data_IF_452333656238
#
_entry.id   IF_452333656238
#
_cell.length_a   1.000
_cell.length_b   1.000
_cell.length_c   1.000
_cell.angle_alpha   90.00
_cell.angle_beta   90.00
_cell.angle_gamma   90.00
#
_symmetry.space_group_name_H-M   'P 1'
#
loop_
_entity.id
_entity.type
_entity.pdbx_description
1 polymer ?
#
# COMPACT_ATOMS: atom_id res chain seq x y z
N UNK A 1 -8.93 -17.36 -3.50
CA UNK A 1 -8.61 -18.58 -4.61
C UNK A 1 -7.35 -18.28 -4.77
N UNK A 2 -6.31 -19.38 -5.06
CA UNK A 2 -4.65 -18.88 -5.76
C UNK A 2 -4.77 -18.72 -6.52
N UNK A 3 -4.08 -17.12 -6.77
CA UNK A 3 -3.90 -16.78 -7.85
C UNK A 3 -2.10 -16.87 -8.74
N UNK A 4 -1.13 -17.06 -7.49
CA UNK A 4 0.25 -16.88 -7.55
C UNK A 4 0.97 -17.89 -6.43
N UNK A 5 1.61 -19.02 -6.48
CA UNK A 5 2.63 -18.94 -5.41
C UNK A 5 4.23 -19.46 -5.97
N UNK A 6 5.16 -19.11 -5.69
CA UNK A 6 6.25 -18.70 -6.15
C UNK A 6 7.76 -18.31 -5.42
N UNK A 7 8.76 -18.93 -5.35
CA UNK A 7 10.05 -19.17 -5.10
C UNK A 7 10.99 -18.73 -6.07
N UNK A 8 12.02 -18.12 -6.26
CA UNK A 8 13.00 -17.85 -6.97
C UNK A 8 12.91 -17.38 -8.25
N UNK A 9 12.08 -15.93 -8.33
CA UNK A 9 11.50 -15.34 -9.08
C UNK A 9 11.96 -13.74 -8.66
N UNK A 10 11.84 -13.08 -9.58
CA UNK A 10 12.20 -11.15 -9.75
C UNK A 10 10.77 -10.67 -10.03
N UNK A 11 10.30 -11.52 -10.55
CA UNK A 11 8.74 -10.89 -10.99
C UNK A 11 7.51 -12.18 -11.42
N UNK A 12 6.90 -11.60 -11.11
CA UNK A 12 5.74 -12.85 -11.33
C UNK A 12 4.54 -12.80 -12.47
N UNK A 13 5.20 -11.98 -13.42
CA UNK A 13 4.57 -12.04 -14.70
C UNK A 13 3.38 -11.34 -14.39
N UNK A 14 2.01 -11.32 -15.67
CA UNK A 14 1.14 -10.28 -15.38
C UNK A 14 0.45 -11.74 -15.35
N UNK A 15 -0.11 -11.80 -13.80
CA UNK A 15 -1.35 -12.80 -13.45
C UNK A 15 -2.98 -12.12 -13.69
N UNK A 16 -3.54 -12.72 -14.37
CA UNK A 16 -4.90 -12.83 -14.96
C UNK A 16 -6.05 -13.08 -13.89
N UNK A 17 -6.75 -12.42 -13.52
CA UNK A 17 -7.85 -12.66 -12.44
C UNK A 17 -9.38 -12.35 -13.21
N UNK A 18 -10.15 -13.33 -13.53
CA UNK A 18 -11.31 -13.29 -14.16
C UNK A 18 -12.54 -13.34 -13.33
N UNK A 19 -12.31 -13.41 -12.04
CA UNK A 19 -13.55 -13.64 -10.87
C UNK A 19 -13.69 -12.10 -10.23
N UNK A 20 -14.53 -11.73 -9.72
CA UNK A 20 -14.93 -10.77 -8.75
C UNK A 20 -14.33 -10.65 -7.65
N UNK A 21 -13.15 -9.67 -7.22
CA UNK A 21 -12.54 -9.69 -6.06
C UNK A 21 -13.09 -8.48 -5.42
N UNK A 22 -12.90 -8.18 -4.26
CA UNK A 22 -12.76 -7.26 -3.48
C UNK A 22 -11.50 -6.82 -2.60
N UNK A 23 -10.47 -7.99 -2.59
CA UNK A 23 -9.10 -7.80 -1.94
C UNK A 23 -8.12 -8.66 -2.20
N UNK A 24 -6.87 -8.54 -2.49
CA UNK A 24 -5.92 -9.62 -2.40
C UNK A 24 -5.09 -9.90 -0.98
N UNK A 25 -5.45 -11.07 -0.55
CA UNK A 25 -4.66 -11.64 0.74
C UNK A 25 -3.32 -12.04 0.10
N UNK A 26 -2.20 -10.86 0.33
CA UNK A 26 -0.88 -11.20 -0.21
C UNK A 26 0.01 -12.03 1.11
N UNK A 27 0.57 -12.71 0.79
CA UNK A 27 1.62 -13.87 1.83
C UNK A 27 2.95 -13.98 1.19
N UNK A 28 4.22 -13.51 2.08
CA UNK A 28 5.21 -13.63 2.05
C UNK A 28 6.38 -14.82 3.01
N UNK A 29 7.23 -14.85 2.73
CA UNK A 29 8.32 -15.78 4.20
C UNK A 29 8.78 -14.26 4.51
N UNK A 30 9.29 -12.92 4.01
CA UNK A 30 9.33 -12.07 4.35
C UNK A 30 8.22 -11.08 5.16
N UNK A 31 8.62 -10.66 6.62
CA UNK A 31 8.02 -9.71 6.78
C UNK A 31 7.55 -8.12 6.15
N UNK A 32 6.30 -7.60 7.41
CA UNK A 32 6.31 -6.32 6.06
C UNK A 32 7.54 -5.29 6.29
N UNK A 33 8.26 -5.20 7.33
CA UNK A 33 9.77 -4.52 7.61
C UNK A 33 10.72 -4.68 6.69
N UNK A 34 10.90 -5.96 6.37
CA UNK A 34 11.78 -6.36 5.64
C UNK A 34 11.37 -5.87 4.20
N UNK A 35 10.21 -5.90 3.48
CA UNK A 35 10.11 -5.63 2.16
C UNK A 35 10.58 -3.59 1.81
N UNK A 36 11.45 -3.69 0.92
CA UNK A 36 12.34 -2.60 0.33
C UNK A 36 11.66 -2.75 -1.17
N UNK A 37 12.57 -3.08 -1.95
CA UNK A 37 12.37 -2.47 -3.13
C UNK A 37 11.09 -3.44 -4.16
N UNK A 38 10.61 -4.01 -3.68
CA UNK A 38 9.26 -5.04 -3.59
C UNK A 38 8.22 -4.09 -4.80
N UNK A 39 7.52 -4.22 -5.64
CA UNK A 39 6.57 -3.47 -6.38
C UNK A 39 5.49 -3.92 -6.61
N UNK A 40 4.46 -3.48 -6.77
CA UNK A 40 2.73 -4.09 -7.64
C UNK A 40 2.65 -3.16 -7.90
N UNK A 41 1.80 -3.27 -9.38
CA UNK A 41 0.62 -2.73 -9.96
C UNK A 41 -0.55 -3.78 -10.51
N UNK A 42 -1.53 -3.18 -9.94
CA UNK A 42 -3.31 -3.83 -10.55
C UNK A 42 -3.80 -2.58 -11.06
N UNK A 43 -4.43 -2.96 -12.42
CA UNK A 43 -5.05 -2.75 -13.26
C UNK A 43 -6.26 -3.79 -13.73
N UNK A 44 -7.76 -2.78 -13.42
CA UNK A 44 -9.15 -3.56 -14.37
C UNK A 44 -8.34 -3.78 -15.93
N UNK A 45 -8.52 -4.69 -16.31
CA UNK A 45 -8.87 -4.39 -17.94
C UNK A 45 -10.11 -4.54 -18.38
N UNK A 46 -10.60 -3.69 -19.30
CA UNK A 46 -11.62 -3.24 -19.34
C UNK A 46 -12.02 -3.66 -20.95
N UNK A 47 -13.87 -3.89 -21.27
CA UNK A 47 -13.40 -4.48 -22.75
C UNK A 47 -13.02 -2.91 -23.52
N UNK A 48 -12.83 -3.41 -24.78
CA UNK A 48 -11.85 -2.30 -25.57
C UNK A 48 -10.39 -1.57 -25.20
N UNK A 49 -9.70 -2.13 -23.76
CA UNK A 49 -8.94 -0.69 -23.55
C UNK A 49 -9.25 0.18 -22.58
N UNK A 50 -10.57 0.14 -22.45
CA UNK A 50 -10.92 1.24 -21.28
C UNK A 50 -10.52 0.52 -19.57
N UNK A 51 -8.97 0.66 -19.65
CA UNK A 51 -8.63 0.07 -18.21
C UNK A 51 -8.12 1.32 -16.89
N UNK A 52 -8.56 0.79 -15.65
CA UNK A 52 -8.75 1.20 -14.57
C UNK A 52 -7.65 0.76 -13.83
N UNK A 53 -6.89 2.20 -13.64
CA UNK A 53 -5.52 1.85 -12.72
C UNK A 53 -6.20 1.55 -11.15
N UNK A 54 -5.52 0.91 -10.56
CA UNK A 54 -6.11 0.80 -8.70
C UNK A 54 -4.50 1.36 -8.60
N UNK A 55 -3.43 0.62 -8.93
CA UNK A 55 -2.05 1.22 -8.65
C UNK A 55 -0.94 1.14 -10.00
N UNK A 56 -0.24 1.49 -9.75
CA UNK A 56 1.04 1.37 -10.97
C UNK A 56 2.16 1.62 -10.14
N UNK A 57 3.17 0.39 -10.47
CA UNK A 57 4.74 0.40 -10.08
C UNK A 57 4.49 1.15 -8.75
N UNK A 58 4.11 0.91 -7.52
CA UNK A 58 4.07 1.20 -6.55
C UNK A 58 4.97 0.30 -5.08
N UNK A 59 5.61 1.28 -4.28
CA UNK A 59 5.99 0.25 -2.92
C UNK A 59 5.27 -1.02 -2.52
N UNK A 60 5.66 -2.08 -2.57
CA UNK A 60 4.96 -2.87 -1.82
C UNK A 60 4.51 -2.86 -0.67
N UNK A 61 5.83 -2.43 0.05
CA UNK A 61 4.96 -1.92 1.74
C UNK A 61 4.08 -0.68 1.61
N UNK A 62 4.33 -0.07 0.75
CA UNK A 62 2.92 0.89 0.55
C UNK A 62 2.08 0.73 0.57
N UNK A 63 1.48 -0.32 -0.37
CA UNK A 63 0.04 -1.16 -0.48
C UNK A 63 -0.20 -2.20 0.34
N UNK A 64 1.09 -2.98 1.00
CA UNK A 64 0.36 -3.81 2.14
C UNK A 64 -0.16 -3.01 3.65
N UNK A 65 0.82 -1.86 3.77
CA UNK A 65 0.47 -0.87 5.25
C UNK A 65 -0.71 -0.23 5.12
N UNK A 66 -0.68 0.07 3.84
CA UNK A 66 -2.01 1.34 3.19
C UNK A 66 -3.43 0.57 2.77
N UNK A 67 -3.04 -0.73 2.45
CA UNK A 67 -4.00 -1.93 2.46
C UNK A 67 -4.63 -1.94 3.80
N UNK A 68 -4.54 -2.52 4.52
CA UNK A 68 -4.53 -3.20 5.47
C UNK A 68 -5.06 -2.15 7.03
N UNK A 69 -4.76 -0.64 6.89
CA UNK A 69 -4.93 0.70 7.60
C UNK A 69 -5.84 0.67 8.31
N UNK A 70 -6.11 0.57 9.28
CA UNK A 70 -7.45 0.85 10.03
C UNK A 70 -8.87 -0.74 9.74
N UNK A 71 -8.17 -1.58 9.09
CA UNK A 71 -8.52 -2.74 8.85
C UNK A 71 -8.78 -4.09 9.03
N UNK A 72 -7.26 -4.04 9.06
CA UNK A 72 -6.72 -5.40 9.25
C UNK A 72 -5.24 -5.26 9.84
N UNK A 73 -4.68 -6.91 10.42
CA UNK A 73 -3.47 -6.92 11.28
C UNK A 73 -3.18 -7.58 10.08
N UNK A 74 -1.40 -7.34 9.77
CA UNK A 74 -0.72 -8.13 9.39
C UNK A 74 -0.66 -9.62 10.60
N UNK A 75 -0.57 -10.42 9.97
CA UNK A 75 -0.51 -11.49 10.52
C UNK A 75 0.81 -12.38 10.06
N UNK A 76 1.32 -12.65 11.31
CA UNK A 76 2.86 -13.10 11.03
C UNK A 76 2.96 -15.01 11.76
N UNK A 77 3.48 -15.34 10.99
CA UNK A 77 3.58 -17.10 11.48
C UNK A 77 5.09 -17.67 10.99
N UNK A 78 5.49 -17.55 12.31
CA UNK A 78 7.34 -18.02 11.75
C UNK A 78 7.14 -19.24 12.43
N UNK A 79 6.29 -19.90 13.31
CA UNK A 79 6.35 -21.26 13.51
C UNK A 79 6.05 -22.37 12.28
N UNK A 80 5.09 -22.01 11.75
CA UNK A 80 5.02 -22.60 10.83
C UNK A 80 6.15 -23.11 9.98
N UNK A 81 5.91 -24.58 9.01
CA UNK A 81 6.59 -24.49 7.66
C UNK A 81 5.06 -24.79 6.62
N UNK A 82 5.81 -23.60 5.42
CA UNK A 82 6.71 -22.73 5.54
C UNK A 82 6.62 -21.88 6.33
N UNK A 83 7.56 -20.95 6.72
CA UNK A 83 7.62 -19.95 7.49
C UNK A 83 7.03 -18.70 6.92
N UNK A 84 5.95 -17.90 7.23
CA UNK A 84 5.34 -16.83 7.27
C UNK A 84 5.55 -15.75 7.59
N UNK A 85 6.56 -15.11 7.10
CA UNK A 85 6.42 -13.56 7.82
C UNK A 85 5.77 -12.66 7.05
N UNK A 86 4.56 -12.47 6.77
CA UNK A 86 3.65 -11.66 6.49
C UNK A 86 2.42 -12.60 5.86
N UNK A 87 1.28 -11.76 6.23
CA UNK A 87 -0.19 -12.64 5.82
C UNK A 87 -1.13 -11.23 6.20
N UNK A 88 -0.93 -9.81 4.87
CA UNK A 88 -1.81 -9.14 4.90
C UNK A 88 -3.34 -9.06 3.34
N UNK A 89 -4.51 -9.14 4.33
CA UNK A 89 -5.64 -8.50 3.47
C UNK A 89 -5.65 -7.54 2.85
N UNK A 90 -5.56 -7.14 2.02
CA UNK A 90 -5.12 -5.73 1.57
C UNK A 90 -7.11 -5.38 0.22
N UNK A 91 -7.79 -4.14 0.77
CA UNK A 91 -8.46 -4.49 -0.38
C UNK A 91 -8.25 -3.23 -1.39
N UNK A 92 -8.84 -3.79 -2.55
CA UNK A 92 -8.52 -3.21 -3.57
C UNK A 92 -9.97 -2.27 -4.07
N UNK A 93 -11.06 -2.57 -3.06
CA UNK A 93 -12.56 -1.82 -4.09
C UNK A 93 -13.79 -1.68 -2.02
N UNK A 94 -13.79 -1.04 -1.94
CA UNK A 94 -14.54 -0.40 -0.96
C UNK A 94 -16.05 -1.63 -0.77
N UNK A 95 -15.74 -1.94 0.46
CA UNK A 95 -17.56 -2.82 0.52
C UNK A 95 -18.13 -3.95 -0.15
N UNK A 96 -17.41 -4.59 -1.37
CA UNK A 96 -17.47 -5.15 -2.01
C UNK A 96 -16.49 -6.12 -3.09
N UNK A 97 -16.53 -6.79 -4.10
CA UNK A 97 -16.11 -7.24 -4.93
C UNK A 97 -16.39 -6.55 -6.15
N UNK A 98 -14.98 -5.89 -7.16
CA UNK A 98 -15.33 -5.48 -8.58
C UNK A 98 -16.15 -5.98 -9.38
N UNK A 99 -17.05 -6.08 -9.99
CA UNK A 99 -17.78 -6.19 -11.07
C UNK A 99 -17.04 -6.25 -12.76
N UNK A 100 -16.89 -7.46 -12.64
CA UNK A 100 -16.33 -8.03 -13.90
C UNK A 100 -17.39 -8.18 -15.24
N UNK A 101 -16.96 -7.75 -16.62
CA UNK A 101 -17.62 -8.13 -17.67
C UNK A 101 -17.16 -9.19 -18.48
N UNK A 102 -17.85 -10.11 -19.23
CA UNK A 102 -17.30 -11.27 -19.89
C UNK A 102 -16.31 -11.33 -20.18
N UNK A 103 -15.39 -10.28 -21.07
CA UNK A 103 -13.66 -9.96 -21.57
C UNK A 103 -13.01 -9.04 -20.39
N UNK A 104 -13.59 -8.68 -19.36
CA UNK A 104 -12.81 -8.07 -18.44
C UNK A 104 -12.08 -9.10 -17.55
N UNK A 105 -10.58 -8.32 -16.85
CA UNK A 105 -9.90 -8.96 -15.60
C UNK A 105 -9.23 -8.11 -14.85
N UNK A 106 -9.15 -8.33 -13.85
CA UNK A 106 -7.87 -7.57 -12.69
C UNK A 106 -6.79 -8.07 -13.22
N UNK A 107 -5.52 -7.66 -13.74
CA UNK A 107 -4.55 -7.96 -13.73
C UNK A 107 -3.59 -7.33 -12.83
N UNK A 108 -2.72 -8.51 -12.08
CA UNK A 108 -2.06 -8.12 -10.60
C UNK A 108 -0.55 -8.38 -11.11
N UNK A 109 0.43 -7.57 -10.85
CA UNK A 109 1.80 -8.33 -11.03
C UNK A 109 2.56 -7.66 -9.56
N UNK A 110 3.85 -8.33 -9.76
CA UNK A 110 4.66 -8.05 -8.53
C UNK A 110 5.93 -7.77 -9.60
N UNK A 111 6.88 -6.74 -8.85
CA UNK A 111 8.55 -6.65 -9.47
C UNK A 111 9.32 -6.35 -8.40
N UNK A 112 10.79 -6.27 -8.90
CA UNK A 112 11.71 -6.23 -8.15
C UNK A 112 11.32 -7.69 -6.70
N UNK A 113 11.06 -8.51 -6.68
CA UNK A 113 10.77 -9.12 -5.82
C UNK A 113 12.11 -9.81 -5.34
N UNK A 114 12.18 -10.37 -4.04
CA UNK A 114 13.34 -10.91 -3.81
C UNK A 114 13.16 -12.50 -4.10
N UNK A 115 14.16 -12.90 -4.87
CA UNK A 115 14.47 -14.61 -5.61
C UNK A 115 14.26 -15.40 -4.56
N UNK A 116 14.65 -15.27 -3.35
CA UNK A 116 15.05 -16.02 -2.03
C UNK A 116 13.80 -16.38 -1.25
N UNK A 117 12.94 -15.63 -1.59
CA UNK A 117 11.68 -15.28 -0.86
C UNK A 117 10.49 -16.13 -1.49
N UNK A 118 9.23 -16.44 -0.79
CA UNK A 118 8.08 -17.04 -1.73
C UNK A 118 7.42 -15.59 -1.64
N UNK A 119 6.42 -15.80 -2.56
CA UNK A 119 5.29 -14.99 -2.36
C UNK A 119 4.58 -15.03 -2.64
N UNK A 120 2.97 -15.30 -2.16
CA UNK A 120 1.71 -15.81 -2.40
C UNK A 120 0.98 -14.76 -2.71
N UNK A 121 -0.43 -14.89 -3.93
CA UNK A 121 -1.06 -14.34 -3.61
C UNK A 121 -2.30 -14.79 -4.40
N UNK A 122 -3.90 -14.44 -3.78
CA UNK A 122 -4.80 -14.63 -3.33
C UNK A 122 -6.25 -13.87 -3.38
N UNK A 123 -6.92 -14.12 -4.59
CA UNK A 123 -8.02 -12.69 -4.48
C UNK A 123 -9.11 -13.72 -4.22
N UNK A 124 -9.59 -12.47 -2.91
CA UNK A 124 -10.87 -13.02 -2.20
C UNK A 124 -12.00 -12.36 -2.66
N UNK A 125 -13.33 -13.14 -2.60
CA UNK A 125 -14.60 -12.71 -2.89
C UNK A 125 -15.30 -12.24 -1.88
N UNK A 126 -16.05 -11.23 -1.97
CA UNK A 126 -17.05 -10.98 -1.40
C UNK A 126 -18.62 -11.09 -1.94
N UNK A 127 -19.64 -11.03 -0.85
CA UNK A 127 -20.99 -11.49 -1.57
C UNK A 127 -21.69 -10.39 -2.27
N UNK A 128 -20.88 -9.03 -2.44
CA UNK A 128 -21.76 -7.88 -2.92
C UNK A 128 -20.55 -7.27 -3.55
N UNK A 129 -21.37 -6.39 -4.66
CA UNK A 129 -20.75 -5.33 -5.49
C UNK A 129 -20.02 -4.18 -4.50
N UNK A 130 -18.83 -3.77 -5.07
CA UNK A 130 -18.15 -3.10 -4.65
C UNK A 130 -19.40 -1.49 -4.52
N UNK A 131 -18.99 -0.75 -3.96
CA UNK A 131 -19.19 0.66 -4.35
C UNK A 131 -18.19 1.54 -5.02
N UNK A 132 -16.89 1.28 -4.36
CA UNK A 132 -15.51 2.38 -5.32
C UNK A 132 -14.91 1.10 -5.58
N UNK A 133 -13.92 1.69 -6.47
CA UNK A 133 -12.79 1.19 -6.54
C UNK A 133 -11.43 2.19 -5.92
N UNK A 134 -10.47 0.91 -4.91
CA UNK A 134 -9.57 2.06 -4.69
C UNK A 134 -8.44 2.68 -5.34
N UNK A 135 -7.72 3.83 -5.22
CA UNK A 135 -6.63 4.37 -5.96
C UNK A 135 -5.31 4.61 -5.03
N UNK A 136 -4.71 4.19 -5.34
CA UNK A 136 -3.16 4.11 -5.14
C UNK A 136 -2.09 4.89 -6.02
N UNK A 137 -1.91 6.24 -5.75
CA UNK A 137 -1.06 6.81 -6.53
C UNK A 137 0.51 7.64 -6.24
N UNK A 138 1.53 6.66 -6.84
CA UNK A 138 2.54 7.17 -6.27
C UNK A 138 2.94 8.54 -7.14
N UNK A 139 3.78 9.01 -6.18
CA UNK A 139 4.57 10.02 -6.29
C UNK A 139 5.82 10.18 -5.85
N UNK A 140 6.90 10.78 -6.19
CA UNK A 140 7.70 11.35 -6.30
C UNK A 140 8.91 12.64 -5.78
N UNK A 141 9.30 12.95 -4.83
CA UNK A 141 10.63 13.92 -4.74
C UNK A 141 11.98 13.29 -5.24
N UNK A 142 12.20 13.90 -6.60
CA UNK A 142 13.60 13.06 -6.89
C UNK A 142 15.03 13.76 -5.89
N UNK A 143 15.94 12.97 -6.35
CA UNK A 143 17.22 13.36 -5.57
C UNK A 143 18.06 14.63 -5.54
N UNK A 144 17.52 15.79 -6.91
CA UNK A 144 17.70 17.25 -6.75
C UNK A 144 16.89 17.76 -6.65
N UNK A 145 15.78 17.08 -6.25
CA UNK A 145 14.67 18.40 -5.84
C UNK A 145 14.88 18.55 -4.08
N UNK A 146 14.66 19.50 -3.56
CA UNK A 146 15.25 19.75 -2.10
C UNK A 146 13.53 19.64 -1.20
N UNK A 147 12.22 20.08 -2.17
CA UNK A 147 10.59 20.39 -1.30
C UNK A 147 10.29 19.90 -2.92
N UNK A 148 8.75 19.87 -2.25
CA UNK A 148 7.99 19.33 -3.54
C UNK A 148 6.29 19.57 -2.98
N UNK A 149 5.61 20.32 -3.37
CA UNK A 149 4.41 20.68 -3.31
C UNK A 149 3.42 19.06 -3.64
N UNK A 150 2.10 18.60 -2.99
CA UNK A 150 1.50 18.42 -3.96
C UNK A 150 -0.45 18.42 -3.75
N UNK A 151 -0.87 18.19 -4.26
CA UNK A 151 -2.11 18.49 -4.01
C UNK A 151 -2.83 17.34 -3.65
N UNK A 152 -3.19 17.15 -2.78
CA UNK A 152 -3.87 15.69 -1.80
C UNK A 152 -5.86 15.80 -1.40
N UNK A 153 -5.84 16.58 -1.75
CA UNK A 153 -7.21 16.46 -1.67
C UNK A 153 -8.39 15.81 -2.05
N UNK A 154 -9.34 14.86 -1.55
CA UNK A 154 -9.98 13.88 -1.65
C UNK A 154 -9.35 12.68 -1.90
N UNK A 155 -8.35 13.23 -0.82
CA UNK A 155 -7.27 11.28 -0.93
C UNK A 155 -7.35 11.30 0.89
N UNK A 156 -7.51 9.91 1.33
CA UNK A 156 -7.51 9.22 3.17
C UNK A 156 -6.12 9.45 3.59
N UNK A 157 -5.40 8.93 2.67
CA UNK A 157 -4.14 8.65 3.42
C UNK A 157 -2.70 8.39 2.73
N UNK A 158 -2.46 9.18 3.36
CA UNK A 158 -0.81 9.42 3.04
C UNK A 158 0.43 8.41 3.20
N UNK A 159 1.01 7.73 2.59
CA UNK A 159 1.80 6.61 3.13
C UNK A 159 3.17 7.48 2.94
N UNK A 160 4.38 7.14 3.47
CA UNK A 160 5.58 8.41 3.49
C UNK A 160 6.91 7.84 3.35
N UNK A 161 7.75 7.36 2.75
CA UNK A 161 8.85 6.78 3.35
C UNK A 161 9.86 8.51 3.61
N UNK A 162 9.95 8.20 5.52
CA UNK A 162 10.70 9.02 5.82
C UNK A 162 12.14 9.23 6.15
N UNK A 163 12.46 8.52 5.72
CA UNK A 163 14.52 8.44 6.11
C UNK A 163 14.97 9.53 5.91
N UNK A 164 14.40 10.19 4.67
CA UNK A 164 15.43 11.46 4.28
C UNK A 164 14.29 12.50 4.34
N UNK A 165 12.91 12.87 5.14
CA UNK A 165 12.39 14.01 5.23
C UNK A 165 12.43 14.77 6.39
N UNK A 166 12.36 16.09 6.54
CA UNK A 166 12.76 16.71 7.39
C UNK A 166 11.62 17.51 7.92
N UNK A 167 10.38 18.35 7.69
CA UNK A 167 9.17 18.26 7.77
C UNK A 167 8.40 18.13 6.92
N UNK A 168 7.32 18.45 7.35
CA UNK A 168 5.71 18.62 6.36
C UNK A 168 4.98 19.81 6.38
N UNK A 169 4.76 20.63 5.57
CA UNK A 169 3.32 21.73 5.75
C UNK A 169 2.66 21.15 5.23
N UNK A 170 1.39 20.97 5.80
CA UNK A 170 -0.02 20.63 5.98
C UNK A 170 -1.02 21.77 5.29
N UNK A 171 -1.29 22.46 4.50
CA UNK A 171 -2.39 23.00 4.23
C UNK A 171 -4.17 22.95 4.24
N UNK A 172 -4.73 23.14 5.18
CA UNK A 172 -6.00 22.77 5.59
C UNK A 172 -7.42 23.16 4.64
N UNK A 173 -8.41 22.53 4.75
CA UNK A 173 -9.58 22.97 4.26
C UNK A 173 -10.12 24.30 4.31
N UNK A 174 -9.35 24.51 5.75
CA UNK A 174 -9.99 26.07 7.02
C UNK A 174 -9.08 27.59 6.10
N UNK A 175 -8.08 26.83 5.24
CA UNK A 175 -6.78 27.64 5.31
C UNK A 175 -5.89 27.99 6.03
N UNK A 176 -5.67 27.04 7.19
CA UNK A 176 -4.64 27.16 7.97
C UNK A 176 -3.47 25.92 7.59
N UNK A 177 -2.53 26.55 8.03
CA UNK A 177 -0.88 26.04 7.32
C UNK A 177 -0.47 25.32 8.96
N UNK A 178 -0.07 24.29 8.86
CA UNK A 178 0.71 24.17 10.12
C UNK A 178 1.92 23.00 9.43
N UNK A 179 3.20 23.46 10.23
CA UNK A 179 4.54 22.89 9.73
C UNK A 179 4.97 21.95 10.84
N UNK A 180 5.28 20.70 10.31
CA UNK A 180 5.49 19.47 11.42
C UNK A 180 6.83 19.01 11.20
N UNK A 181 7.77 18.67 12.11
CA UNK A 181 9.00 18.13 12.25
C UNK A 181 8.47 16.47 12.08
N UNK A 182 9.66 16.32 11.64
CA UNK A 182 9.58 14.57 11.34
C UNK A 182 9.30 13.58 12.86
N UNK A 183 9.90 14.54 13.90
CA UNK A 183 9.26 13.57 15.41
C UNK A 183 7.73 13.75 15.49
N UNK A 184 6.86 15.21 15.39
CA UNK A 184 5.72 15.72 15.74
C UNK A 184 4.86 14.13 14.19
N UNK A 185 5.63 14.35 13.10
CA UNK A 185 4.61 13.58 12.16
C UNK A 185 4.90 12.00 12.43
N UNK A 186 5.49 11.30 12.96
CA UNK A 186 6.09 10.16 13.76
C UNK A 186 5.37 10.02 15.13
N UNK A 187 5.07 11.05 15.67
CA UNK A 187 3.72 10.66 17.01
C UNK A 187 2.63 10.84 16.06
N UNK A 188 2.51 11.93 15.07
CA UNK A 188 0.82 11.59 14.35
C UNK A 188 0.57 9.97 14.11
N UNK A 189 1.44 9.66 13.17
CA UNK A 189 1.40 8.79 12.71
C UNK A 189 1.12 7.32 13.75
N UNK A 190 2.01 7.37 14.93
CA UNK A 190 1.87 5.90 15.67
C UNK A 190 0.47 6.60 16.89
N UNK A 191 -0.07 7.40 17.33
CA UNK A 191 -1.45 7.65 17.57
C UNK A 191 -2.85 7.39 16.72
N UNK A 192 -2.72 7.19 15.35
CA UNK A 192 -3.72 6.79 14.87
C UNK A 192 -3.33 5.54 14.55
N UNK A 193 -2.46 4.67 13.91
CA UNK A 193 -2.14 3.72 14.43
C UNK A 193 -1.58 2.59 14.64
N UNK A 194 -2.20 2.13 16.02
CA UNK A 194 -1.43 1.52 17.20
C UNK A 194 -0.81 -0.10 17.47
N UNK A 195 -1.23 -0.67 16.32
CA UNK A 195 -0.85 -2.00 15.75
C UNK A 195 -1.40 -2.27 14.68
N UNK A 196 0.07 -2.63 14.10
CA UNK A 196 0.20 -3.22 12.61
C UNK A 196 0.50 -4.55 12.51
N UNK A 197 1.12 -5.40 13.27
CA UNK A 197 1.18 -6.72 12.81
C UNK A 197 1.11 -7.77 14.70
N UNK A 198 0.44 -8.81 14.35
CA UNK A 198 0.42 -9.84 15.24
C UNK A 198 1.33 -10.75 14.78
N UNK A 199 2.24 -12.00 16.09
CA UNK A 199 2.49 -12.80 15.16
C UNK A 199 1.82 -14.31 16.40
N UNK A 200 1.90 -15.56 16.24
CA UNK A 200 0.87 -16.70 16.76
C UNK A 200 1.46 -16.88 18.37
N UNK A 201 2.62 -16.06 19.14
CA UNK A 201 2.66 -16.35 20.10
C UNK A 201 1.91 -14.98 21.09
N UNK A 202 1.14 -14.32 20.18
CA UNK A 202 0.55 -12.84 20.55
C UNK A 202 1.28 -11.39 20.68
N UNK A 203 2.52 -11.33 20.21
CA UNK A 203 3.44 -10.39 20.25
C UNK A 203 2.92 -9.28 19.31
N UNK A 204 2.63 -8.20 19.47
CA UNK A 204 2.31 -7.16 18.86
C UNK A 204 3.20 -6.34 18.41
N UNK A 205 2.98 -6.17 16.93
CA UNK A 205 4.47 -4.53 16.95
C UNK A 205 3.79 -3.85 15.84
N UNK A 206 4.33 -2.36 16.52
CA UNK A 206 3.93 -1.44 15.91
C UNK A 206 4.88 -0.71 14.45
N UNK A 207 6.06 -1.56 13.69
CA UNK A 207 6.95 -1.32 13.70
C UNK A 207 6.64 -1.24 11.91
N UNK A 208 6.58 0.25 11.35
CA UNK A 208 6.27 0.04 9.76
C UNK A 208 8.01 0.39 9.35
N UNK A 209 9.08 0.45 10.08
CA UNK A 209 10.56 0.65 9.55
C UNK A 209 10.28 1.96 9.34
N UNK A 210 10.52 2.88 8.12
CA UNK A 210 10.98 4.31 7.55
C UNK A 210 9.60 4.72 7.13
N UNK A 211 8.17 4.04 7.32
CA UNK A 211 6.79 4.40 6.56
C UNK A 211 6.31 5.14 7.68
N UNK A 212 5.34 6.53 7.14
CA UNK A 212 4.97 7.05 7.90
C UNK A 212 3.49 7.06 7.11
N UNK A 213 2.50 7.09 8.00
CA UNK A 213 1.22 6.48 7.48
C UNK A 213 0.07 7.74 8.50
N UNK A 214 -0.32 8.75 7.28
CA UNK A 214 -0.76 9.92 7.87
C UNK A 214 -1.81 10.10 7.30
N UNK A 215 -3.39 10.58 8.36
CA UNK A 215 -4.42 10.67 7.47
C UNK A 215 -4.31 11.65 6.72
N UNK A 216 -5.06 12.10 5.58
CA UNK A 216 -5.21 13.43 5.34
C UNK A 216 -6.75 13.94 4.86
N UNK A 217 -7.61 13.94 6.28
CA UNK A 217 -8.62 14.39 6.87
C UNK A 217 -8.35 15.66 6.42
N UNK A 218 -9.01 16.62 5.57
CA UNK A 218 -9.33 18.03 5.44
C UNK A 218 -8.06 18.72 5.10
N UNK A 219 -7.07 17.83 4.59
CA UNK A 219 -5.84 18.36 3.93
C UNK A 219 -6.04 18.32 2.33
N UNK A 220 -5.66 19.86 1.81
CA UNK A 220 -5.94 20.03 0.24
C UNK A 220 -4.28 20.16 -0.02
N UNK A 221 -3.75 20.13 0.37
CA UNK A 221 -2.01 20.21 0.07
C UNK A 221 -1.09 19.86 1.17
N UNK A 222 -0.15 19.02 0.91
CA UNK A 222 1.30 18.86 1.36
C UNK A 222 2.41 19.39 0.91
N UNK A 223 3.65 20.12 1.26
CA UNK A 223 4.39 20.13 0.90
C UNK A 223 5.88 19.73 2.08
N UNK A 224 6.50 18.90 1.11
CA UNK A 224 7.73 17.99 1.62
C UNK A 224 9.15 18.64 1.54
N UNK A 225 9.64 19.09 2.99
CA UNK A 225 11.12 19.12 2.64
C UNK A 225 11.52 17.79 3.14
N UNK A 226 13.26 18.03 2.04
CA UNK A 226 14.29 16.80 2.46
C UNK A 226 15.01 16.94 2.82
N UNK A 227 16.17 16.43 3.13
CA UNK A 227 17.51 16.41 2.90
C UNK A 227 18.20 16.25 1.73
N UNK A 228 18.04 14.88 1.40
CA UNK A 228 19.11 14.04 0.24
C UNK A 228 18.45 12.99 0.13
N UNK A 229 18.61 12.50 -1.30
CA UNK A 229 18.05 11.11 -1.52
C UNK A 229 16.62 11.38 -2.52
N UNK A 230 15.98 10.23 -2.58
CA UNK A 230 14.85 10.27 -3.44
C UNK A 230 13.99 9.82 -1.73
N UNK A 231 12.58 10.32 -2.32
CA UNK A 231 11.52 10.12 -1.45
C UNK A 231 10.19 9.48 -2.28
N UNK A 232 10.05 8.67 -1.72
CA UNK A 232 8.12 7.98 -2.64
C UNK A 232 7.44 8.17 -1.90
N UNK A 233 6.10 8.72 -2.00
CA UNK A 233 5.21 8.68 -1.75
C UNK A 233 4.02 7.97 -2.38
N UNK A 234 2.94 7.50 -1.53
CA UNK A 234 1.47 6.78 -1.95
C UNK A 234 0.39 7.64 -1.43
N UNK A 235 -0.33 7.80 -2.00
CA UNK A 235 -1.58 8.59 -1.73
C UNK A 235 -2.83 7.76 -1.94
N UNK A 236 -3.29 7.63 -1.24
CA UNK A 236 -4.60 6.32 -1.31
C UNK A 236 -6.13 6.84 -1.39
N UNK A 237 -6.99 6.34 -1.73
CA UNK A 237 -8.59 7.30 -1.83
C UNK A 237 -8.81 5.48 -1.85
N UNK A 238 -9.90 5.70 -0.55
CA UNK A 238 -10.53 3.97 -0.66
C UNK A 238 -11.76 4.05 -1.40
#
# INVERSE_FOLDING_TARGET
MEVYNGTGKTKTGELRISRAIGGLLLRSTLGVHELTNEKITIFIEGANGDNTEICSNISLKHFVLGGTFGHSLIQTNTGATPKIGMSALCEIAQEGSIVLGADESIKVSLTDIKSAQTYEIYGLEYPQAATSISSLVRKTILSDETEKTYNVQGRDLLMLDSENVQNIEFTFSNGVRTKYSLIELQAIAFDVEGVISADAGGNVSTDTGSVLMLPLDDVLSIDIEKATGTVELTLISF
#
